data_IF_673668939425
#
_entry.id   IF_673668939425
#
_cell.length_a   1.000
_cell.length_b   1.000
_cell.length_c   1.000
_cell.angle_alpha   90.00
_cell.angle_beta   90.00
_cell.angle_gamma   90.00
#
_symmetry.space_group_name_H-M   'P 1'
#
loop_
_entity.id
_entity.type
_entity.pdbx_description
1 polymer ?
#
# COMPACT_ATOMS: atom_id res chain seq x y z
N UNK A 1 4.09 15.51 1.38
CA UNK A 1 4.86 14.79 -0.10
C UNK A 1 5.63 16.00 -0.78
N UNK A 2 5.87 17.10 0.11
CA UNK A 2 6.73 18.38 -1.03
C UNK A 2 8.43 17.96 -0.77
N UNK A 3 8.88 17.31 0.29
CA UNK A 3 10.30 16.57 0.03
C UNK A 3 10.38 15.68 -0.98
N UNK A 4 9.14 15.32 -1.57
CA UNK A 4 9.94 14.40 -2.64
C UNK A 4 9.37 14.93 -3.96
N UNK A 5 9.31 16.47 -3.78
CA UNK A 5 8.92 16.88 -5.07
C UNK A 5 10.81 17.62 -5.39
N UNK A 6 11.17 17.74 -6.65
CA UNK A 6 11.70 18.02 -7.40
C UNK A 6 11.73 19.48 -8.12
N UNK A 7 10.67 19.56 -8.43
CA UNK A 7 10.69 20.94 -9.11
C UNK A 7 9.08 20.99 -9.42
N UNK A 8 8.43 22.31 -9.17
CA UNK A 8 7.05 22.71 -10.05
C UNK A 8 7.25 23.10 -11.11
N UNK A 9 6.62 22.63 -12.36
CA UNK A 9 6.11 23.39 -13.75
C UNK A 9 5.43 24.95 -13.54
N UNK A 10 5.64 25.31 -14.76
CA UNK A 10 4.53 26.45 -14.66
C UNK A 10 2.86 26.17 -15.09
N UNK A 11 3.12 25.08 -15.54
CA UNK A 11 2.00 23.99 -15.82
C UNK A 11 0.91 23.59 -14.45
N UNK A 12 1.46 23.73 -12.99
CA UNK A 12 1.30 23.27 -12.08
C UNK A 12 1.29 21.83 -11.95
N UNK A 13 2.20 21.00 -12.37
CA UNK A 13 2.74 19.60 -12.08
C UNK A 13 3.70 19.51 -11.48
N UNK A 14 4.18 18.98 -10.48
CA UNK A 14 5.35 18.79 -9.55
C UNK A 14 5.84 17.51 -9.97
N UNK A 15 7.34 18.10 -10.55
CA UNK A 15 8.36 16.55 -10.96
C UNK A 15 8.55 16.01 -9.45
N UNK A 16 8.64 14.87 -8.91
CA UNK A 16 9.09 13.84 -8.50
C UNK A 16 11.10 13.79 -8.50
N UNK A 17 11.39 13.60 -7.27
CA UNK A 17 13.04 13.35 -7.02
C UNK A 17 13.33 12.04 -6.82
N UNK A 18 13.55 11.16 -8.37
CA UNK A 18 14.02 9.83 -8.81
C UNK A 18 15.06 9.54 -7.70
N UNK A 19 15.87 10.05 -7.20
CA UNK A 19 16.99 9.43 -6.62
C UNK A 19 15.92 9.34 -5.04
N UNK A 20 15.33 10.12 -4.59
CA UNK A 20 14.03 9.56 -3.49
C UNK A 20 13.57 8.98 -3.10
N UNK A 21 12.78 8.77 -4.54
CA UNK A 21 11.96 7.66 -5.01
C UNK A 21 12.66 6.23 -4.89
N UNK A 22 13.84 6.05 -5.61
CA UNK A 22 14.57 5.22 -5.30
C UNK A 22 14.89 4.63 -4.18
N UNK A 23 15.40 5.52 -3.48
CA UNK A 23 15.85 5.11 -2.08
C UNK A 23 14.41 4.46 -1.02
N UNK A 24 13.61 5.63 -1.04
CA UNK A 24 12.40 4.80 -0.40
C UNK A 24 11.50 3.56 -0.84
N UNK A 25 12.03 3.21 -1.94
CA UNK A 25 11.39 2.17 -3.26
C UNK A 25 12.64 0.32 -2.86
N UNK A 26 13.68 0.65 -1.78
CA UNK A 26 14.41 -0.16 -1.34
C UNK A 26 13.91 -0.50 -0.02
N UNK A 27 14.08 1.48 0.69
CA UNK A 27 13.23 0.79 1.76
C UNK A 27 12.11 0.06 2.06
N UNK A 28 11.27 0.43 1.26
CA UNK A 28 9.91 -0.48 1.50
C UNK A 28 10.32 -2.06 0.80
N UNK A 29 11.28 -2.89 0.10
CA UNK A 29 11.78 -3.99 -0.16
C UNK A 29 12.15 -4.45 0.60
N UNK A 30 13.14 -3.83 1.71
CA UNK A 30 13.57 -3.73 3.01
C UNK A 30 12.45 -4.84 3.50
N UNK A 31 12.01 -3.34 3.93
CA UNK A 31 10.31 -4.19 4.84
C UNK A 31 9.70 -5.37 4.30
N UNK A 32 9.65 -5.51 3.25
CA UNK A 32 8.29 -6.96 2.71
C UNK A 32 9.40 -7.81 2.71
N UNK A 33 10.45 -8.15 2.42
CA UNK A 33 11.50 -9.21 2.79
C UNK A 33 12.22 -9.85 4.19
N UNK A 34 11.56 -8.86 5.38
CA UNK A 34 11.57 -8.89 6.83
C UNK A 34 11.04 -9.89 7.33
N UNK A 35 9.99 -9.78 6.84
CA UNK A 35 9.07 -10.74 7.20
C UNK A 35 8.91 -12.18 6.34
N UNK A 36 9.20 -12.88 7.89
CA UNK A 36 9.59 -14.24 7.48
C UNK A 36 8.41 -15.11 6.79
N UNK A 37 7.16 -15.27 6.60
CA UNK A 37 5.71 -15.72 5.89
C UNK A 37 5.65 -14.68 4.46
N UNK A 38 5.81 -14.97 3.53
CA UNK A 38 5.52 -13.50 2.74
C UNK A 38 3.61 -13.83 2.94
N UNK A 39 2.86 -14.86 2.61
CA UNK A 39 1.17 -14.81 2.97
C UNK A 39 0.92 -13.72 3.92
N UNK A 40 1.60 -13.44 5.08
CA UNK A 40 1.44 -12.61 5.91
C UNK A 40 0.76 -10.50 5.47
N UNK A 41 2.22 -10.61 4.17
CA UNK A 41 1.92 -10.03 3.48
C UNK A 41 0.70 -9.35 2.82
N UNK A 42 -0.29 -8.05 2.97
CA UNK A 42 -1.68 -8.33 1.91
C UNK A 42 -0.73 -6.90 1.32
N UNK A 43 -1.58 -6.81 -0.12
CA UNK A 43 -1.14 -6.10 -0.99
C UNK A 43 -2.72 -5.97 -1.39
N UNK A 44 -3.26 -4.29 -1.33
CA UNK A 44 -4.48 -3.93 -2.02
C UNK A 44 -4.60 -2.75 -2.60
N UNK A 45 -5.32 -3.33 -3.76
CA UNK A 45 -5.56 -1.85 -4.63
C UNK A 45 -7.03 -1.91 -5.13
N UNK A 46 -8.09 -0.89 -4.47
CA UNK A 46 -9.06 -0.46 -4.91
C UNK A 46 -9.30 -0.30 -6.20
N UNK A 47 -8.34 0.65 -6.91
CA UNK A 47 -8.56 1.12 -8.12
C UNK A 47 -8.28 0.23 -8.88
N UNK A 48 -9.11 -0.13 -10.24
CA UNK A 48 -8.95 -0.84 -11.59
C UNK A 48 -7.39 -1.00 -11.67
N UNK A 49 -7.19 0.01 -11.94
CA UNK A 49 -6.06 0.47 -12.88
C UNK A 49 -5.02 -0.62 -11.68
N UNK A 50 -5.10 -1.19 -10.72
CA UNK A 50 -3.56 -1.71 -9.72
C UNK A 50 -4.34 -3.32 -9.63
N UNK A 51 -5.88 -3.41 -9.92
CA UNK A 51 -5.69 -4.75 -9.76
C UNK A 51 -5.31 -5.55 -10.22
N UNK A 52 -5.01 -5.53 -11.51
CA UNK A 52 -3.94 -6.66 -12.29
C UNK A 52 -2.64 -7.02 -11.38
N UNK A 53 -1.88 -5.47 -11.29
CA UNK A 53 -0.77 -5.58 -10.62
C UNK A 53 -0.82 -6.17 -9.49
N UNK A 54 -1.30 -5.92 -8.49
CA UNK A 54 -1.30 -6.68 -7.09
C UNK A 54 -1.57 -8.14 -7.47
N UNK A 55 -2.45 -8.86 -8.43
CA UNK A 55 -2.67 -9.78 -8.73
C UNK A 55 -1.31 -10.59 -9.33
N UNK A 56 -0.65 -9.92 -10.05
CA UNK A 56 0.85 -10.50 -9.96
C UNK A 56 2.12 -10.24 -9.19
N UNK A 57 1.59 -8.98 -8.53
CA UNK A 57 3.23 -8.84 -7.40
C UNK A 57 2.82 -10.35 -6.47
N UNK A 58 1.42 -10.37 -6.57
CA UNK A 58 1.00 -11.45 -4.99
C UNK A 58 1.86 -12.87 -5.97
N UNK A 59 1.50 -13.39 -7.24
CA UNK A 59 1.82 -13.81 -7.52
C UNK A 59 3.65 -14.40 -7.73
N UNK A 60 4.26 -13.24 -7.58
CA UNK A 60 5.63 -13.46 -8.12
C UNK A 60 6.20 -13.40 -6.11
N UNK A 61 5.85 -12.86 -5.13
CA UNK A 61 6.20 -12.67 -4.04
C UNK A 61 5.52 -13.71 -2.91
N UNK A 62 4.63 -14.38 -3.24
CA UNK A 62 4.12 -15.32 -2.72
C UNK A 62 3.13 -14.33 -1.74
N UNK A 63 2.85 -13.41 -1.61
CA UNK A 63 1.62 -11.94 -0.85
C UNK A 63 0.23 -12.16 -1.23
N UNK A 64 -0.65 -12.25 -0.09
CA UNK A 64 -1.98 -12.31 -0.70
C UNK A 64 -2.34 -11.27 -1.01
N UNK A 65 -2.67 -11.23 -2.00
CA UNK A 65 -4.01 -10.26 -2.46
C UNK A 65 -5.21 -9.82 -2.86
N UNK A 66 -5.65 -8.41 -2.50
CA UNK A 66 -6.97 -8.05 -2.45
C UNK A 66 -6.97 -7.01 -3.80
N UNK A 67 -7.75 -7.75 -4.47
CA UNK A 67 -7.89 -7.03 -5.57
C UNK A 67 -9.00 -6.18 -6.01
N UNK A 68 -10.06 -6.30 -5.38
CA UNK A 68 -11.25 -5.38 -5.36
C UNK A 68 -11.90 -4.97 -4.22
N UNK A 69 -12.98 -4.65 -4.13
CA UNK A 69 -13.52 -3.94 -3.42
C UNK A 69 -13.25 -4.45 -1.72
N UNK A 70 -12.22 -3.90 -1.06
CA UNK A 70 -12.14 -3.97 0.81
C UNK A 70 -13.09 -4.21 1.60
N UNK A 71 -13.53 -5.04 2.12
CA UNK A 71 -14.67 -5.53 2.88
C UNK A 71 -14.22 -4.75 4.24
N UNK A 72 -15.09 -3.88 4.81
CA UNK A 72 -14.94 -3.08 6.05
C UNK A 72 -14.70 -4.28 7.10
N UNK A 73 -14.35 -4.62 8.25
CA UNK A 73 -13.99 -5.33 9.08
C UNK A 73 -13.00 -6.59 8.96
N UNK A 74 -12.23 -6.48 7.71
CA UNK A 74 -11.61 -7.89 7.13
C UNK A 74 -10.14 -7.55 7.91
N UNK A 75 -9.64 -6.82 8.88
CA UNK A 75 -9.20 -7.13 9.99
C UNK A 75 -9.01 -6.68 11.38
N UNK A 76 -10.49 -6.28 11.17
CA UNK A 76 -10.76 -6.15 12.91
C UNK A 76 -12.18 -7.26 13.25
N UNK A 77 -12.84 -7.85 12.86
CA UNK A 77 -13.51 -8.91 12.89
C UNK A 77 -13.12 -10.38 12.51
N UNK A 78 -12.92 -10.94 13.93
CA UNK A 78 -12.61 -11.88 13.93
C UNK A 78 -13.81 -13.11 13.11
N UNK A 79 -14.50 -13.03 13.80
CA UNK A 79 -16.23 -14.10 13.39
C UNK A 79 -16.39 -14.00 11.54
N UNK A 80 -15.60 -13.02 11.03
CA UNK A 80 -16.06 -13.16 9.28
C UNK A 80 -14.28 -14.30 8.62
N UNK A 81 -15.00 -14.78 7.69
CA UNK A 81 -14.60 -16.00 6.90
C UNK A 81 -13.45 -15.46 6.53
N UNK A 82 -13.66 -13.90 6.05
CA UNK A 82 -12.76 -13.05 5.59
C UNK A 82 -11.70 -12.34 5.84
N UNK A 83 -11.98 -12.77 7.76
CA UNK A 83 -10.87 -12.09 8.86
C UNK A 83 -9.54 -12.19 8.05
N UNK A 84 -8.55 -11.36 8.16
CA UNK A 84 -7.25 -11.80 8.08
C UNK A 84 -6.33 -11.01 8.95
N UNK A 85 -5.31 -11.40 9.45
CA UNK A 85 -3.99 -10.71 10.35
C UNK A 85 -3.15 -10.39 9.75
N UNK A 86 -2.66 -9.35 8.95
CA UNK A 86 -1.56 -9.19 7.99
C UNK A 86 -0.53 -8.74 9.44
N UNK A 87 0.92 -8.99 8.98
CA UNK A 87 2.09 -8.18 9.44
C UNK A 87 2.53 -7.14 8.59
N UNK A 88 2.31 -7.11 7.38
CA UNK A 88 2.45 -5.79 6.73
C UNK A 88 1.60 -5.40 5.90
N UNK A 89 1.31 -4.27 5.14
CA UNK A 89 0.03 -4.10 4.40
C UNK A 89 0.83 -2.61 3.58
N UNK A 90 0.41 -3.52 1.91
CA UNK A 90 1.01 -3.01 1.20
C UNK A 90 -0.32 -1.68 0.21
N UNK A 91 -0.93 -0.68 0.05
CA UNK A 91 -1.05 -0.08 -0.52
C UNK A 91 -1.43 0.51 -1.75
N UNK A 92 -1.84 0.55 -3.12
CA UNK A 92 -1.71 1.71 -4.29
C UNK A 92 -1.99 2.69 -4.24
N UNK A 93 -3.09 3.23 -3.23
CA UNK A 93 -3.16 4.55 -3.23
C UNK A 93 -4.21 4.72 -2.06
N UNK A 94 -3.35 5.68 -0.93
CA UNK A 94 -4.11 5.93 -0.08
C UNK A 94 -5.45 6.75 0.22
N UNK A 95 -5.68 7.46 -1.26
CA UNK A 95 -6.78 8.26 -1.31
C UNK A 95 -8.35 7.01 -1.41
N UNK A 96 -7.96 6.00 -2.14
CA UNK A 96 -9.09 5.24 -2.41
C UNK A 96 -9.02 4.04 -1.65
N UNK A 97 -8.08 3.91 -1.26
CA UNK A 97 -7.81 2.73 -0.54
C UNK A 97 -7.76 3.04 1.31
N UNK A 98 -8.42 4.66 1.25
CA UNK A 98 -8.52 4.92 2.89
C UNK A 98 -9.02 3.87 4.38
N UNK A 99 -10.16 3.19 3.47
CA UNK A 99 -10.75 1.83 4.36
C UNK A 99 -9.87 0.96 5.09
N UNK A 100 -9.08 0.38 4.61
CA UNK A 100 -7.60 -0.67 4.85
C UNK A 100 -6.88 0.15 5.88
N UNK A 101 -6.32 1.22 5.50
CA UNK A 101 -5.17 2.14 6.06
C UNK A 101 -6.03 2.55 7.94
N UNK A 102 -7.41 2.96 8.17
CA UNK A 102 -8.01 3.27 9.09
C UNK A 102 -8.19 1.60 9.95
N UNK A 103 -8.70 0.76 9.24
CA UNK A 103 -8.58 -0.28 9.87
C UNK A 103 -7.05 -0.53 10.42
N UNK A 104 -5.96 -1.01 9.57
CA UNK A 104 -4.67 -1.22 10.04
C UNK A 104 -4.45 -0.55 11.07
N UNK A 105 -4.53 0.75 11.09
CA UNK A 105 -4.47 1.75 12.77
C UNK A 105 -5.06 1.04 14.14
N UNK A 106 -6.49 0.46 13.52
CA UNK A 106 -6.74 -0.21 14.80
C UNK A 106 -6.04 -1.15 15.18
N UNK A 107 -5.18 -1.80 14.25
CA UNK A 107 -4.60 -3.17 14.65
C UNK A 107 -3.25 -2.75 14.81
N UNK A 108 -2.56 -1.66 14.48
CA UNK A 108 -1.02 -1.61 14.83
C UNK A 108 -0.23 -2.03 13.71
N UNK A 109 -0.77 -2.11 12.20
CA UNK A 109 -0.54 -2.80 11.07
C UNK A 109 0.58 -1.77 10.22
N UNK A 110 2.05 -2.44 10.37
CA UNK A 110 2.50 -1.22 9.63
C UNK A 110 2.36 -1.09 8.35
N UNK A 111 2.48 0.26 7.33
CA UNK A 111 1.49 0.72 6.54
C UNK A 111 2.70 1.39 5.15
N UNK A 112 2.56 0.70 4.20
CA UNK A 112 3.49 1.11 2.63
C UNK A 112 1.89 1.20 2.12
N UNK A 113 2.51 2.41 1.27
CA UNK A 113 1.80 3.24 0.72
C UNK A 113 2.22 3.58 -0.42
N UNK A 114 1.72 3.83 -1.91
CA UNK A 114 2.02 4.60 -3.19
C UNK A 114 1.26 5.81 -3.09
N UNK A 115 1.71 6.86 -3.00
CA UNK A 115 1.25 8.01 -3.06
C UNK A 115 2.08 9.29 -4.14
N UNK A 116 0.45 9.82 -4.76
CA UNK A 116 1.22 10.82 -5.18
C UNK A 116 1.69 12.00 -4.85
N UNK A 117 1.90 13.14 -5.20
CA UNK A 117 2.22 14.43 -4.43
C UNK A 117 0.91 15.03 -4.08
N UNK A 118 -0.65 14.82 -4.80
CA UNK A 118 -1.79 15.59 -3.69
C UNK A 118 -2.38 14.16 -2.76
N UNK A 119 -1.38 13.05 -2.74
CA UNK A 119 -1.99 12.37 -1.74
C UNK A 119 -1.52 12.95 -0.31
N UNK A 120 -2.63 12.30 0.70
CA UNK A 120 -2.67 13.03 2.43
C UNK A 120 -1.64 11.47 2.94
N UNK A 121 -0.52 12.29 3.58
CA UNK A 121 -0.12 10.93 4.23
C UNK A 121 -0.54 11.35 5.39
N UNK A 122 -1.45 10.67 6.33
CA UNK A 122 -2.13 10.50 7.15
C UNK A 122 -1.32 10.04 8.35
#
# INVERSE_FOLDING_TARGET
MEQYIYKRQSDGICIINLKRMWEKLLLAAQAIVAIENPGDVRVISSRNTGQRAVLKFAVATGATPIADCFTPGTFTNQIQAAFCDPRLLVVTDPRAGNQPLTEGSYVNLPTISLCNTDSPLL
#
